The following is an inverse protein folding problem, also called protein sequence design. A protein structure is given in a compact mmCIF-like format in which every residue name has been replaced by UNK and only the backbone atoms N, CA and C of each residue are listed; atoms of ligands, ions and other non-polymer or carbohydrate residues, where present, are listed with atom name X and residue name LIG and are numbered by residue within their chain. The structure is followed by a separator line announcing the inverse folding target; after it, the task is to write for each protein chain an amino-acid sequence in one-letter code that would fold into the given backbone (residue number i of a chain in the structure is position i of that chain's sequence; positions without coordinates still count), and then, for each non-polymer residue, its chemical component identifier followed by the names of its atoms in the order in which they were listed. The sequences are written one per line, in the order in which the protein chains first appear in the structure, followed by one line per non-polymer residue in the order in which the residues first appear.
data_IF_927125081876
#
_entry.id   IF_927125081876
#
_cell.length_a   1.000
_cell.length_b   1.000
_cell.length_c   1.000
_cell.angle_alpha   90.00
_cell.angle_beta   90.00
_cell.angle_gamma   90.00
#
_symmetry.space_group_name_H-M   'P 1'
#
loop_
_entity.id
_entity.type
_entity.pdbx_description
1 polymer ?
#
# COMPACT_ATOMS: atom_id res chain seq x y z
N UNK A 1 -62.58 11.10 -100.94
CA UNK A 1 -61.74 12.17 -100.20
C UNK A 1 -61.01 11.61 -99.23
N UNK A 2 -60.99 10.63 -98.36
CA UNK A 2 -60.65 10.26 -97.15
C UNK A 2 -59.43 9.38 -97.00
N UNK A 3 -59.04 9.07 -97.86
CA UNK A 3 -57.59 8.68 -98.01
C UNK A 3 -56.14 9.32 -97.82
N UNK A 4 -56.19 10.63 -98.62
CA UNK A 4 -54.76 11.37 -98.65
C UNK A 4 -54.92 12.24 -97.24
N UNK A 5 -55.62 12.50 -96.27
CA UNK A 5 -55.99 13.14 -95.33
C UNK A 5 -55.32 12.39 -94.37
N UNK A 6 -55.13 10.56 -94.07
CA UNK A 6 -54.72 9.66 -93.30
C UNK A 6 -53.24 10.13 -93.63
N UNK A 7 -52.92 10.01 -94.48
CA UNK A 7 -51.46 9.85 -95.07
C UNK A 7 -50.67 11.38 -94.28
N UNK A 8 -51.25 12.44 -95.04
CA UNK A 8 -50.61 13.43 -94.15
C UNK A 8 -50.61 13.60 -92.90
N UNK A 9 -51.70 13.15 -91.99
CA UNK A 9 -51.25 12.65 -90.16
C UNK A 9 -50.33 11.90 -89.88
N UNK A 10 -50.30 11.08 -90.70
CA UNK A 10 -49.04 10.38 -90.44
C UNK A 10 -47.52 11.03 -90.68
N UNK A 11 -47.54 11.86 -91.72
CA UNK A 11 -46.18 12.24 -91.74
C UNK A 11 -46.21 13.69 -90.99
N UNK A 12 -47.33 14.31 -90.72
CA UNK A 12 -46.79 15.24 -89.58
C UNK A 12 -46.43 14.42 -88.15
N UNK A 13 -46.96 13.20 -87.53
CA UNK A 13 -46.61 12.54 -86.32
C UNK A 13 -45.61 12.30 -86.84
N UNK A 14 -44.90 11.55 -87.95
CA UNK A 14 -43.43 11.19 -88.38
C UNK A 14 -42.68 12.29 -88.16
N UNK A 15 -42.59 13.22 -88.82
CA UNK A 15 -41.94 14.46 -88.55
C UNK A 15 -41.74 15.10 -87.42
N UNK A 16 -43.05 15.51 -86.31
CA UNK A 16 -42.51 15.69 -85.41
C UNK A 16 -41.74 14.44 -84.42
N UNK A 17 -42.24 13.60 -84.46
CA UNK A 17 -41.21 12.24 -84.17
C UNK A 17 -40.17 12.79 -83.92
N UNK A 18 -39.72 12.67 -84.86
CA UNK A 18 -37.92 12.30 -85.48
C UNK A 18 -37.87 14.18 -85.28
N UNK A 19 -38.26 15.78 -85.36
CA UNK A 19 -37.73 16.56 -84.78
C UNK A 19 -37.64 16.56 -83.39
N UNK A 20 -38.47 16.15 -82.25
CA UNK A 20 -38.58 15.66 -81.13
C UNK A 20 -37.24 14.73 -80.78
N UNK A 21 -37.17 13.82 -81.00
CA UNK A 21 -35.90 13.16 -81.08
C UNK A 21 -34.49 14.10 -81.57
N UNK A 22 -34.83 14.41 -82.60
CA UNK A 22 -33.30 15.31 -82.81
C UNK A 22 -33.37 16.64 -81.58
N UNK A 23 -34.10 16.81 -81.16
CA UNK A 23 -33.96 18.23 -80.17
C UNK A 23 -33.82 17.07 -78.66
N UNK A 24 -34.10 16.05 -78.48
CA UNK A 24 -33.53 15.71 -77.43
C UNK A 24 -32.20 14.99 -77.52
N UNK A 25 -31.61 14.19 -78.76
CA UNK A 25 -30.04 14.20 -79.04
C UNK A 25 -29.19 15.15 -79.37
N UNK A 26 -29.60 16.60 -79.67
CA UNK A 26 -28.44 17.05 -80.23
C UNK A 26 -28.77 18.17 -79.08
N UNK A 27 -29.68 18.60 -78.08
CA UNK A 27 -29.75 19.18 -76.97
C UNK A 27 -28.97 18.79 -75.63
N UNK A 28 -28.67 17.19 -75.92
CA UNK A 28 -27.30 17.28 -74.66
C UNK A 28 -25.90 17.69 -75.51
N UNK A 29 -26.02 18.66 -75.24
CA UNK A 29 -24.45 19.36 -74.60
C UNK A 29 -24.08 18.74 -73.70
N UNK A 30 -22.59 18.51 -74.29
CA UNK A 30 -21.74 18.15 -72.96
C UNK A 30 -21.61 18.77 -71.76
N UNK A 31 -22.80 19.32 -71.31
CA UNK A 31 -22.37 20.52 -69.80
C UNK A 31 -20.81 19.40 -68.95
N UNK A 32 -20.42 19.59 -68.73
CA UNK A 32 -19.09 19.26 -68.35
C UNK A 32 -19.72 18.31 -66.98
N UNK A 33 -19.89 17.38 -66.91
CA UNK A 33 -20.19 15.96 -65.80
C UNK A 33 -18.53 15.94 -65.48
N UNK A 34 -18.19 16.47 -64.75
CA UNK A 34 -16.93 16.76 -63.54
C UNK A 34 -17.05 15.37 -62.57
N UNK A 35 -16.66 14.19 -63.33
CA UNK A 35 -16.75 12.75 -62.22
C UNK A 35 -15.71 12.90 -61.49
N UNK A 36 -16.52 13.35 -60.21
CA UNK A 36 -16.16 13.45 -58.95
C UNK A 36 -15.28 12.03 -58.89
N UNK A 37 -13.85 12.33 -59.05
CA UNK A 37 -13.03 10.77 -59.58
C UNK A 37 -13.26 9.95 -58.11
N UNK A 38 -13.29 8.48 -58.54
CA UNK A 38 -13.18 7.55 -57.69
C UNK A 38 -12.70 7.58 -56.63
N UNK A 39 -11.56 8.10 -57.08
CA UNK A 39 -9.97 8.27 -56.15
C UNK A 39 -10.81 9.73 -54.99
N UNK A 40 -11.30 10.54 -55.31
CA UNK A 40 -12.08 11.74 -54.50
C UNK A 40 -13.17 10.97 -53.24
N UNK A 41 -13.67 10.17 -53.73
CA UNK A 41 -14.43 9.48 -52.99
C UNK A 41 -14.45 8.88 -52.08
N UNK A 42 -12.95 7.79 -52.79
CA UNK A 42 -12.26 7.00 -51.73
C UNK A 42 -11.46 7.77 -50.64
N UNK A 43 -11.25 8.41 -51.13
CA UNK A 43 -9.86 9.92 -49.75
C UNK A 43 -11.01 9.92 -49.17
N UNK A 44 -12.24 11.17 -49.52
CA UNK A 44 -13.48 11.17 -48.30
C UNK A 44 -13.77 9.92 -47.71
N UNK A 45 -14.24 9.08 -48.00
CA UNK A 45 -14.36 7.92 -47.13
C UNK A 45 -13.33 7.77 -46.23
N UNK A 46 -11.91 7.52 -46.71
CA UNK A 46 -11.01 7.10 -45.68
C UNK A 46 -11.14 8.41 -45.09
N UNK A 47 -10.96 9.67 -44.81
CA UNK A 47 -11.08 10.80 -43.81
C UNK A 47 -12.27 10.83 -42.93
N UNK A 48 -13.41 10.06 -43.43
CA UNK A 48 -14.90 9.80 -42.58
C UNK A 48 -14.35 8.48 -41.77
N UNK A 49 -13.91 7.39 -42.13
CA UNK A 49 -13.56 6.45 -41.27
C UNK A 49 -12.35 6.63 -40.37
N UNK A 50 -11.15 7.52 -40.71
CA UNK A 50 -10.48 7.89 -39.43
C UNK A 50 -11.12 9.28 -38.87
N UNK A 51 -12.01 10.04 -39.09
CA UNK A 51 -12.59 10.67 -37.92
C UNK A 51 -14.00 9.82 -36.76
N UNK A 52 -13.91 9.13 -37.85
CA UNK A 52 -15.21 7.71 -37.10
C UNK A 52 -14.52 6.85 -36.11
N UNK A 53 -13.01 6.61 -36.21
CA UNK A 53 -11.94 5.75 -35.25
C UNK A 53 -11.43 7.24 -34.45
N UNK A 54 -11.26 8.11 -34.53
CA UNK A 54 -11.12 8.85 -34.00
C UNK A 54 -12.09 9.27 -32.68
N UNK A 55 -13.17 9.39 -33.03
CA UNK A 55 -14.68 9.38 -32.44
C UNK A 55 -14.54 8.46 -31.41
N UNK A 56 -15.04 7.47 -32.09
CA UNK A 56 -14.60 5.89 -31.33
C UNK A 56 -13.51 5.68 -29.95
N UNK A 57 -12.45 6.00 -30.57
CA UNK A 57 -11.01 6.09 -29.00
C UNK A 57 -11.41 7.14 -28.00
N UNK A 58 -12.24 8.25 -28.57
CA UNK A 58 -12.27 9.46 -27.72
C UNK A 58 -13.75 8.65 -26.51
N UNK A 59 -14.73 8.56 -27.41
CA UNK A 59 -15.88 7.86 -26.56
C UNK A 59 -15.47 6.35 -25.73
N UNK A 60 -14.26 5.22 -26.31
CA UNK A 60 -13.68 4.34 -25.26
C UNK A 60 -12.81 5.15 -24.13
N UNK A 61 -12.20 6.04 -24.40
CA UNK A 61 -11.14 7.08 -23.82
C UNK A 61 -12.05 7.86 -22.47
N UNK A 62 -13.16 8.09 -22.81
CA UNK A 62 -14.70 8.58 -21.67
C UNK A 62 -15.29 7.48 -20.72
N UNK A 63 -15.49 6.19 -21.60
CA UNK A 63 -15.93 4.99 -20.60
C UNK A 63 -15.22 4.81 -19.76
N UNK A 64 -13.83 4.60 -20.12
CA UNK A 64 -12.54 3.96 -18.95
C UNK A 64 -12.83 4.81 -17.92
N UNK A 65 -13.13 6.49 -17.89
CA UNK A 65 -12.98 7.05 -16.94
C UNK A 65 -13.96 7.00 -16.34
N UNK A 66 -15.33 6.95 -16.86
CA UNK A 66 -16.55 6.73 -16.37
C UNK A 66 -16.54 5.36 -15.90
N UNK A 67 -16.24 4.55 -15.64
CA UNK A 67 -15.80 3.25 -15.51
C UNK A 67 -14.98 3.28 -14.29
N UNK A 68 -13.55 4.01 -14.38
CA UNK A 68 -12.92 4.42 -13.49
C UNK A 68 -13.34 4.97 -11.82
N UNK A 69 -14.31 6.19 -12.05
CA UNK A 69 -15.14 6.36 -11.44
C UNK A 69 -16.31 6.12 -10.71
N UNK A 70 -17.10 5.33 -11.28
CA UNK A 70 -18.18 4.09 -11.00
C UNK A 70 -17.42 3.42 -9.96
N UNK A 71 -16.11 2.99 -10.13
CA UNK A 71 -15.55 2.48 -9.41
C UNK A 71 -15.14 2.99 -7.95
N UNK A 72 -14.38 4.01 -7.97
CA UNK A 72 -14.11 4.86 -6.87
C UNK A 72 -15.32 5.16 -6.04
N UNK A 73 -16.41 5.29 -6.96
CA UNK A 73 -18.15 5.52 -6.11
C UNK A 73 -18.13 4.23 -5.32
N UNK A 74 -18.32 3.44 -5.57
CA UNK A 74 -18.15 2.30 -5.07
C UNK A 74 -17.79 2.06 -4.07
N UNK A 75 -16.01 1.83 -4.42
CA UNK A 75 -15.13 1.68 -3.32
C UNK A 75 -15.56 3.26 -2.33
N UNK A 76 -15.68 4.25 -2.19
CA UNK A 76 -16.30 5.21 -1.80
C UNK A 76 -17.17 4.84 -0.58
N UNK A 77 -18.59 4.12 -1.05
CA UNK A 77 -19.64 3.95 -0.42
C UNK A 77 -19.59 2.52 0.21
N UNK A 78 -18.21 1.54 0.01
CA UNK A 78 -18.08 0.28 0.85
C UNK A 78 -17.29 0.77 2.01
N UNK A 79 -16.42 1.48 1.97
CA UNK A 79 -15.75 2.82 2.42
C UNK A 79 -16.75 2.97 3.40
N UNK A 80 -17.37 3.46 3.32
CA UNK A 80 -18.18 4.55 3.87
C UNK A 80 -19.10 3.78 4.90
N UNK A 81 -19.67 2.52 4.30
CA UNK A 81 -20.23 1.74 5.14
C UNK A 81 -19.72 0.47 6.23
N UNK A 82 -18.16 0.61 6.32
CA UNK A 82 -17.35 -0.05 7.18
C UNK A 82 -16.78 1.16 7.58
N UNK A 83 -16.77 2.64 7.64
CA UNK A 83 -15.98 3.24 8.38
C UNK A 83 -17.06 4.00 9.08
N UNK A 84 -18.77 4.09 9.14
CA UNK A 84 -19.26 4.33 10.25
C UNK A 84 -19.01 3.54 11.30
N UNK A 85 -18.37 3.67 12.70
CA UNK A 85 -18.03 3.36 13.68
C UNK A 85 -19.72 3.26 14.15
N UNK A 86 -20.11 1.83 14.58
CA UNK A 86 -20.69 0.92 14.66
C UNK A 86 -19.92 0.80 16.46
N UNK A 87 -20.56 1.49 17.36
CA UNK A 87 -19.62 0.97 18.94
C UNK A 87 -19.20 -0.71 19.08
N UNK A 88 -18.31 -1.05 18.23
CA UNK A 88 -17.74 -2.23 18.63
C UNK A 88 -16.79 -2.13 19.63
N UNK A 89 -17.45 -3.48 20.99
CA UNK A 89 -16.62 -3.84 22.28
C UNK A 89 -15.88 -4.06 21.48
N UNK A 90 -14.32 -3.66 21.67
CA UNK A 90 -12.74 -4.04 21.52
C UNK A 90 -12.34 -5.54 22.05
N UNK A 91 -13.05 -5.65 22.94
CA UNK A 91 -13.23 -6.51 23.77
C UNK A 91 -13.41 -7.95 22.59
N UNK A 92 -14.64 -7.90 22.20
CA UNK A 92 -15.48 -8.83 21.60
C UNK A 92 -15.41 -8.61 19.97
N UNK A 93 -14.47 -8.06 19.15
CA UNK A 93 -13.70 -8.18 18.08
C UNK A 93 -12.84 -9.45 17.96
N UNK A 94 -12.68 -10.39 16.91
CA UNK A 94 -12.03 -11.25 16.52
C UNK A 94 -10.91 -10.81 15.52
N UNK A 95 -9.63 -10.69 15.90
CA UNK A 95 -8.52 -10.29 15.10
C UNK A 95 -7.38 -11.58 14.87
N UNK A 96 -8.05 -12.39 13.58
CA UNK A 96 -6.88 -13.23 13.56
C UNK A 96 -5.09 -12.96 13.32
N UNK A 97 -4.82 -13.84 13.81
CA UNK A 97 -3.08 -13.67 13.19
C UNK A 97 -3.05 -14.53 11.53
N UNK A 98 -2.55 -13.34 10.85
CA UNK A 98 -1.91 -14.10 9.62
C UNK A 98 -0.85 -14.20 9.92
N UNK A 99 -0.31 -15.93 9.49
CA UNK A 99 1.19 -15.71 9.28
C UNK A 99 1.38 -16.27 8.01
N UNK A 100 2.22 -15.44 7.66
CA UNK A 100 2.97 -15.33 5.99
C UNK A 100 4.19 -16.21 6.06
N UNK A 101 3.92 -17.80 5.30
CA UNK A 101 5.22 -18.61 5.36
C UNK A 101 5.11 -19.28 3.94
N UNK A 102 7.03 -19.81 3.85
CA UNK A 102 6.96 -19.86 2.31
C UNK A 102 8.11 -21.28 2.37
N UNK A 103 8.97 -21.43 2.13
CA UNK A 103 9.86 -22.42 2.43
C UNK A 103 10.73 -22.82 3.65
N UNK A 104 10.43 -22.09 5.28
CA UNK A 104 11.47 -22.48 6.12
C UNK A 104 11.11 -23.27 7.00
N UNK A 105 11.23 -23.75 7.29
CA UNK A 105 10.60 -24.69 8.09
C UNK A 105 11.03 -24.66 10.01
N UNK A 106 12.06 -23.74 9.92
CA UNK A 106 12.03 -22.24 10.84
C UNK A 106 10.22 -21.70 11.57
N UNK A 107 9.64 -21.78 10.46
CA UNK A 107 8.40 -21.38 10.89
C UNK A 107 7.52 -21.99 12.16
N UNK A 108 7.91 -23.10 12.50
CA UNK A 108 7.88 -23.85 13.98
C UNK A 108 7.90 -23.00 14.97
N UNK A 109 9.26 -22.20 15.42
CA UNK A 109 9.19 -21.12 16.21
C UNK A 109 8.39 -20.13 16.57
N UNK A 110 8.07 -19.61 15.28
CA UNK A 110 7.21 -18.29 15.02
C UNK A 110 5.85 -18.84 15.80
N UNK A 111 5.69 -20.25 15.24
CA UNK A 111 3.99 -20.32 15.89
C UNK A 111 3.66 -21.55 17.04
N UNK A 112 5.28 -21.82 17.61
CA UNK A 112 5.50 -21.63 19.08
C UNK A 112 5.51 -20.43 19.88
N UNK A 113 5.93 -19.54 19.58
CA UNK A 113 5.63 -18.40 20.45
C UNK A 113 4.13 -17.89 20.72
N UNK A 114 3.71 -17.32 19.27
CA UNK A 114 2.17 -17.23 18.82
C UNK A 114 1.02 -18.04 19.41
N UNK A 115 1.69 -19.43 19.92
CA UNK A 115 0.43 -20.28 20.97
C UNK A 115 0.89 -20.41 22.22
N UNK A 116 2.19 -20.19 22.63
CA UNK A 116 2.68 -19.62 24.01
C UNK A 116 1.84 -18.71 24.25
N UNK A 117 1.90 -17.99 23.98
CA UNK A 117 1.35 -16.34 23.99
C UNK A 117 -0.24 -16.30 24.06
N UNK A 118 -1.01 -16.57 23.38
CA UNK A 118 -1.76 -16.15 23.06
C UNK A 118 -3.23 -16.81 24.10
N UNK A 119 -3.57 -15.64 24.26
CA UNK A 119 -4.58 -15.43 25.59
C UNK A 119 -6.09 -16.08 25.35
N UNK A 120 -6.55 -16.07 23.99
CA UNK A 120 -7.59 -16.32 23.64
C UNK A 120 -7.97 -17.08 22.10
N UNK A 121 -7.79 -18.28 22.10
CA UNK A 121 -7.34 -18.64 20.99
C UNK A 121 -8.78 -18.57 20.02
N UNK A 122 -10.38 -18.15 20.52
CA UNK A 122 -11.42 -17.62 19.63
C UNK A 122 -11.25 -16.60 19.30
N UNK A 123 -10.59 -15.18 19.89
CA UNK A 123 -10.47 -13.61 19.45
C UNK A 123 -9.13 -13.86 18.56
N UNK A 124 -8.46 -14.61 19.21
CA UNK A 124 -7.19 -14.60 17.80
C UNK A 124 -6.44 -15.63 17.25
N UNK A 125 -7.43 -16.42 16.03
CA UNK A 125 -7.49 -17.43 15.51
C UNK A 125 -6.32 -17.13 14.47
N UNK A 126 -5.29 -18.11 14.31
CA UNK A 126 -4.43 -18.30 14.04
C UNK A 126 -4.44 -18.89 12.40
N UNK A 127 -3.54 -18.56 11.33
CA UNK A 127 -4.36 -18.53 10.19
C UNK A 127 -2.77 -18.50 9.52
N UNK A 128 -2.24 -19.43 9.09
CA UNK A 128 -0.99 -19.67 8.38
C UNK A 128 -1.11 -19.55 6.91
N UNK A 129 -0.26 -18.74 5.99
CA UNK A 129 -0.42 -18.94 4.46
C UNK A 129 0.47 -18.81 4.15
N UNK A 130 0.55 -20.25 3.57
CA UNK A 130 1.73 -21.04 3.15
C UNK A 130 1.78 -20.50 1.59
N UNK A 131 3.04 -20.12 0.85
CA UNK A 131 2.80 -20.12 -0.69
C UNK A 131 4.91 -21.12 -0.54
N UNK A 132 5.22 -20.81 -2.30
CA UNK A 132 5.99 -22.03 -2.65
C UNK A 132 6.07 -23.32 -2.44
N UNK A 133 4.83 -23.72 -2.16
CA UNK A 133 4.72 -25.52 -1.98
C UNK A 133 5.87 -26.39 -1.45
N UNK A 134 6.41 -25.54 -0.41
CA UNK A 134 7.82 -26.42 0.08
C UNK A 134 7.19 -27.56 0.90
N UNK A 135 7.35 -28.62 0.70
CA UNK A 135 6.30 -29.86 1.64
C UNK A 135 6.77 -30.06 2.70
N UNK A 136 8.58 -30.13 3.43
CA UNK A 136 8.95 -29.95 4.52
C UNK A 136 8.45 -28.83 5.42
N UNK A 137 7.74 -27.71 4.68
CA UNK A 137 7.55 -26.11 5.49
C UNK A 137 5.89 -27.47 5.69
N UNK A 138 5.63 -27.32 4.75
CA UNK A 138 3.65 -27.72 4.73
C UNK A 138 3.56 -28.79 5.78
N UNK A 139 4.39 -29.56 6.50
CA UNK A 139 4.31 -31.24 6.83
C UNK A 139 4.67 -30.34 8.49
N UNK A 140 5.75 -29.50 8.87
CA UNK A 140 5.60 -28.70 9.50
C UNK A 140 4.28 -28.21 10.09
N UNK A 141 4.10 -27.21 9.17
CA UNK A 141 2.54 -26.78 10.15
C UNK A 141 1.23 -27.15 10.04
N UNK A 142 1.41 -28.63 9.41
CA UNK A 142 0.39 -29.23 9.48
C UNK A 142 0.22 -30.09 10.75
N UNK A 143 1.56 -30.46 11.63
CA UNK A 143 1.40 -30.49 13.05
C UNK A 143 0.43 -29.76 13.58
N UNK A 144 1.13 -28.44 13.81
CA UNK A 144 0.34 -27.65 14.71
C UNK A 144 -1.18 -27.43 14.35
N UNK A 145 -1.26 -27.75 12.96
CA UNK A 145 -3.11 -27.98 12.43
C UNK A 145 -3.86 -28.92 13.50
N UNK A 146 -3.19 -30.61 13.62
CA UNK A 146 -3.76 -31.28 14.22
C UNK A 146 -3.43 -30.77 15.54
N UNK A 147 -2.57 -30.29 16.38
CA UNK A 147 -2.71 -30.50 17.65
C UNK A 147 -3.32 -29.26 18.33
N UNK A 148 -3.18 -28.08 17.60
CA UNK A 148 -3.32 -26.28 18.22
C UNK A 148 -5.19 -26.18 17.11
N UNK A 149 -5.52 -26.69 16.40
CA UNK A 149 -6.75 -26.12 15.18
C UNK A 149 -6.58 -25.59 14.38
N UNK A 150 -4.99 -24.61 14.29
CA UNK A 150 -4.64 -23.55 13.55
C UNK A 150 -5.34 -23.66 12.05
N UNK A 151 -5.49 -22.54 11.19
CA UNK A 151 -6.11 -23.10 9.98
C UNK A 151 -4.57 -22.58 9.03
N UNK A 152 -4.58 -24.17 8.06
CA UNK A 152 -3.17 -24.39 6.97
C UNK A 152 -3.86 -23.79 5.77
N UNK A 153 -3.90 -22.71 5.38
CA UNK A 153 -4.24 -22.28 3.78
C UNK A 153 -3.08 -22.40 2.86
N UNK A 154 -3.29 -22.54 1.41
CA UNK A 154 -1.79 -22.67 0.82
C UNK A 154 -2.28 -22.00 -1.12
N UNK A 155 -1.23 -21.00 -1.10
CA UNK A 155 -1.48 -20.12 -2.14
C UNK A 155 -1.78 -21.26 -3.44
N UNK A 156 -2.64 -21.16 -4.45
CA UNK A 156 -2.96 -21.73 -4.88
C UNK A 156 -2.00 -21.66 -6.26
N UNK A 157 -1.50 -20.65 -6.50
CA UNK A 157 -0.75 -20.37 -7.52
C UNK A 157 1.03 -20.25 -7.28
N UNK A 158 1.85 -21.43 -7.38
CA UNK A 158 3.18 -21.18 -7.02
C UNK A 158 3.97 -20.83 -8.51
N UNK A 159 3.41 -20.96 -9.42
CA UNK A 159 4.27 -20.59 -10.96
C UNK A 159 5.13 -19.24 -10.70
N UNK A 160 6.58 -19.35 -11.49
CA UNK A 160 7.30 -18.53 -11.72
C UNK A 160 6.29 -16.96 -12.53
N UNK A 161 6.95 -16.12 -12.13
CA UNK A 161 6.32 -14.65 -13.00
C UNK A 161 7.60 -14.36 -13.99
N UNK A 162 6.93 -14.19 -15.06
CA UNK A 162 7.93 -14.08 -16.37
C UNK A 162 8.36 -12.72 -16.48
N UNK A 163 9.35 -12.12 -15.92
CA UNK A 163 10.43 -10.91 -15.83
C UNK A 163 11.13 -10.85 -16.90
N UNK A 164 11.02 -9.59 -17.59
CA UNK A 164 12.38 -9.28 -18.28
C UNK A 164 13.69 -8.91 -17.79
N UNK A 165 14.52 -9.27 -18.30
CA UNK A 165 16.05 -8.25 -17.84
C UNK A 165 15.35 -6.82 -17.69
N UNK A 166 16.24 -6.18 -16.37
CA UNK A 166 16.73 -6.94 -15.08
C UNK A 166 16.05 -7.45 -13.96
N UNK A 167 14.65 -7.13 -14.00
CA UNK A 167 13.23 -6.91 -13.19
C UNK A 167 13.66 -8.65 -12.37
N UNK A 168 14.34 -9.66 -13.36
CA UNK A 168 14.51 -10.93 -12.92
C UNK A 168 15.27 -11.57 -11.97
N UNK A 169 16.24 -10.22 -11.25
CA UNK A 169 17.12 -10.52 -10.11
C UNK A 169 15.89 -10.34 -8.74
N UNK A 170 14.82 -9.66 -8.86
CA UNK A 170 13.85 -9.08 -8.11
C UNK A 170 12.61 -10.47 -7.94
N UNK A 171 12.53 -11.41 -8.35
CA UNK A 171 11.38 -12.66 -8.70
C UNK A 171 10.78 -12.42 -7.44
N UNK A 172 11.51 -12.76 -6.22
CA UNK A 172 11.08 -12.92 -4.96
C UNK A 172 10.18 -11.69 -4.43
N UNK A 173 10.53 -10.24 -4.34
CA UNK A 173 9.34 -9.61 -4.62
C UNK A 173 8.10 -9.52 -5.21
N UNK A 174 7.97 -10.13 -6.55
CA UNK A 174 7.25 -10.33 -7.14
C UNK A 174 5.68 -11.60 -6.28
N UNK A 175 6.55 -12.35 -6.20
CA UNK A 175 6.47 -13.26 -5.71
C UNK A 175 5.29 -13.25 -4.21
N UNK A 176 6.50 -12.48 -3.23
CA UNK A 176 5.74 -12.26 -2.24
C UNK A 176 4.92 -11.12 -2.15
N UNK A 177 5.03 -10.04 -3.31
CA UNK A 177 3.82 -9.30 -3.10
C UNK A 177 2.19 -10.04 -3.49
N UNK A 178 2.07 -11.25 -4.42
CA UNK A 178 1.24 -11.96 -4.77
C UNK A 178 0.57 -12.64 -3.60
N UNK A 179 1.87 -13.65 -2.67
CA UNK A 179 1.42 -13.97 -1.77
C UNK A 179 0.81 -13.44 -0.46
N UNK A 180 1.38 -11.86 -0.50
CA UNK A 180 0.11 -11.02 0.71
C UNK A 180 -0.91 -10.70 -0.10
N UNK A 181 -1.34 -10.15 -1.14
CA UNK A 181 -2.15 -10.13 -1.90
C UNK A 181 -3.40 -10.98 -1.88
N UNK A 182 -2.94 -12.43 -2.17
CA UNK A 182 -4.35 -13.46 -1.86
C UNK A 182 -4.30 -13.87 -0.02
N UNK A 183 -3.57 -13.62 0.63
CA UNK A 183 -3.53 -13.92 1.87
C UNK A 183 -4.54 -12.82 2.48
N UNK A 184 -4.21 -11.52 2.01
CA UNK A 184 -5.39 -10.62 2.80
C UNK A 184 -6.99 -10.61 2.14
N UNK A 185 -6.43 -11.08 0.75
CA UNK A 185 -8.11 -11.59 -0.18
C UNK A 185 -8.67 -12.28 0.96
N UNK A 186 -8.17 -13.69 1.17
CA UNK A 186 -8.65 -14.55 2.26
C UNK A 186 -9.12 -14.14 3.20
N UNK A 187 -8.48 -13.44 4.30
CA UNK A 187 -8.82 -12.80 5.62
C UNK A 187 -9.99 -12.01 5.58
N UNK A 188 -9.80 -10.89 4.13
CA UNK A 188 -11.10 -10.16 4.39
C UNK A 188 -12.40 -10.66 3.38
N UNK A 189 -12.07 -11.09 2.72
CA UNK A 189 -13.27 -10.94 1.32
C UNK A 189 -13.89 -12.92 1.73
N UNK A 190 -12.91 -13.69 2.08
CA UNK A 190 -13.41 -15.16 2.11
C UNK A 190 -13.90 -14.99 3.42
N UNK A 191 -12.61 -14.89 4.59
CA UNK A 191 -13.08 -15.37 6.32
C UNK A 191 -13.77 -14.30 6.94
N UNK A 192 -13.63 -12.85 6.08
CA UNK A 192 -14.79 -12.13 6.22
C UNK A 192 -14.78 -10.96 7.63
N UNK A 193 -13.07 -11.08 7.80
CA UNK A 193 -12.33 -10.85 9.26
C UNK A 193 -12.59 -9.28 9.16
N UNK A 194 -12.72 -8.30 10.29
CA UNK A 194 -12.81 -7.00 10.38
C UNK A 194 -11.41 -6.77 10.48
N UNK A 195 -10.42 -7.13 11.14
CA UNK A 195 -9.19 -6.97 11.43
C UNK A 195 -8.07 -7.65 11.40
N UNK A 196 -6.95 -8.22 10.69
CA UNK A 196 -5.79 -8.86 11.25
C UNK A 196 -4.24 -8.22 11.94
N UNK A 197 -3.67 -9.00 12.45
CA UNK A 197 -2.49 -9.15 12.82
C UNK A 197 -1.40 -10.10 12.00
N UNK A 198 -0.70 -8.94 11.07
CA UNK A 198 0.30 -9.75 10.48
C UNK A 198 1.72 -10.30 10.82
N UNK A 199 2.01 -11.44 10.37
CA UNK A 199 3.00 -11.68 10.93
C UNK A 199 4.07 -12.46 9.79
N UNK A 200 5.32 -12.63 10.23
CA UNK A 200 6.42 -13.77 8.94
C UNK A 200 6.76 -14.57 9.39
N UNK A 201 7.34 -15.58 9.04
CA UNK A 201 7.56 -16.72 9.47
C UNK A 201 9.01 -16.63 10.12
N UNK A 202 9.46 -15.53 9.83
CA UNK A 202 10.60 -15.65 10.79
C UNK A 202 10.24 -14.34 12.47
N UNK A 203 9.92 -14.06 12.65
CA UNK A 203 9.45 -13.37 13.88
C UNK A 203 9.24 -14.36 15.29
N UNK A 204 10.51 -13.28 16.13
CA UNK A 204 10.23 -13.90 17.54
C UNK A 204 8.66 -13.01 17.49
N UNK A 205 7.59 -13.32 18.91
CA UNK A 205 7.12 -11.99 19.70
C UNK A 205 7.42 -12.21 20.63
N UNK A 206 6.75 -11.12 21.80
CA UNK A 206 7.38 -10.83 23.24
C UNK A 206 6.17 -11.45 23.98
N UNK A 207 6.13 -11.51 25.36
CA UNK A 207 5.32 -11.81 26.25
C UNK A 207 3.97 -11.68 25.97
N UNK A 208 3.90 -9.54 26.12
CA UNK A 208 2.91 -9.01 25.47
C UNK A 208 2.04 -8.62 24.36
N UNK A 209 3.01 -9.36 23.44
CA UNK A 209 2.46 -9.15 21.58
C UNK A 209 1.01 -8.82 21.46
N UNK A 210 -0.06 -9.88 21.94
CA UNK A 210 -1.58 -10.13 22.31
C UNK A 210 -1.95 -9.05 23.04
N UNK A 211 -1.67 -8.43 23.97
CA UNK A 211 -1.71 -7.22 25.08
C UNK A 211 -2.03 -6.03 24.22
N UNK A 212 -0.78 -5.89 24.11
CA UNK A 212 -0.26 -4.62 22.87
C UNK A 212 -1.29 -4.39 22.23
N UNK A 213 -1.66 -5.16 21.08
CA UNK A 213 -2.87 -5.33 19.57
C UNK A 213 -4.00 -5.40 20.08
N UNK A 214 -4.55 -5.77 21.21
CA UNK A 214 -5.90 -5.29 21.92
C UNK A 214 -5.65 -4.11 22.11
N UNK A 215 -4.98 -3.67 22.94
CA UNK A 215 -5.41 -2.39 24.05
C UNK A 215 -5.42 -1.16 22.49
N UNK A 216 -4.35 -1.49 21.77
CA UNK A 216 -4.06 -0.77 20.47
C UNK A 216 -5.40 -0.47 19.53
N UNK A 217 -6.21 -1.85 19.10
CA UNK A 217 -6.93 -1.74 18.55
C UNK A 217 -8.04 -0.28 18.72
N UNK A 218 -8.68 -0.51 19.68
CA UNK A 218 -9.88 0.67 19.89
C UNK A 218 -9.09 2.17 19.53
N UNK A 219 -7.98 2.14 19.65
CA UNK A 219 -6.99 3.67 19.13
C UNK A 219 -7.59 3.34 17.54
N UNK A 220 -6.95 2.61 16.76
CA UNK A 220 -6.58 2.22 15.78
C UNK A 220 -7.88 2.75 15.13
N UNK A 221 -9.03 2.20 15.59
CA UNK A 221 -10.47 1.70 15.21
C UNK A 221 -11.32 2.99 15.55
N UNK A 222 -10.81 3.97 16.59
CA UNK A 222 -11.26 5.68 16.74
C UNK A 222 -10.83 6.60 15.73
N UNK A 223 -9.92 6.32 15.78
CA UNK A 223 -8.90 7.54 14.87
C UNK A 223 -8.59 7.82 13.44
N UNK A 224 -9.00 7.85 12.69
CA UNK A 224 -9.10 7.55 11.66
C UNK A 224 -7.98 8.14 10.68
N UNK A 225 -6.93 8.83 11.45
CA UNK A 225 -5.54 9.35 10.94
C UNK A 225 -4.59 8.24 11.12
N UNK A 226 -4.62 7.32 11.75
CA UNK A 226 -3.92 6.05 11.96
C UNK A 226 -4.26 4.76 10.72
N UNK A 227 -3.61 4.36 10.19
CA UNK A 227 -3.88 2.70 9.19
C UNK A 227 -2.98 1.69 9.81
N UNK A 228 -2.26 1.53 10.45
CA UNK A 228 -1.98 0.67 11.38
C UNK A 228 -1.44 0.30 12.87
N UNK A 229 -1.30 -0.58 13.47
CA UNK A 229 -0.19 -0.61 14.91
C UNK A 229 0.73 -1.59 14.08
N UNK A 230 2.04 -1.29 14.42
CA UNK A 230 3.00 -2.09 14.50
C UNK A 230 4.22 -2.69 15.89
N UNK A 231 4.33 -3.51 15.49
CA UNK A 231 5.10 -3.77 17.06
C UNK A 231 6.66 -3.57 16.70
N UNK A 232 6.99 -2.87 15.63
CA UNK A 232 8.17 -2.67 15.38
C UNK A 232 8.85 -1.39 15.53
N UNK A 233 10.52 -1.09 16.00
CA UNK A 233 11.11 0.40 16.12
C UNK A 233 11.90 0.11 15.29
N UNK A 234 11.87 0.72 14.22
CA UNK A 234 13.20 0.91 13.15
C UNK A 234 14.75 0.96 14.04
N UNK A 235 14.27 1.88 14.56
CA UNK A 235 15.88 2.08 15.73
C UNK A 235 15.74 1.41 16.74
N UNK A 236 15.15 0.71 16.97
CA UNK A 236 14.98 -0.09 18.68
C UNK A 236 16.12 -1.39 19.28
N UNK A 237 17.37 -0.67 18.81
CA UNK A 237 18.63 -1.30 19.37
C UNK A 237 18.58 -1.72 20.42
N UNK A 238 19.10 -2.31 21.58
CA UNK A 238 20.00 -2.79 22.69
C UNK A 238 20.87 -1.00 23.11
N UNK A 239 20.55 -0.13 23.88
CA UNK A 239 21.29 1.25 23.80
C UNK A 239 20.54 2.51 22.95
N UNK A 240 19.44 2.07 22.40
CA UNK A 240 18.99 3.33 21.55
C UNK A 240 17.15 3.47 21.55
N UNK A 241 16.68 2.20 23.09
CA UNK A 241 15.68 2.44 23.65
C UNK A 241 15.78 3.10 24.72
N UNK A 242 14.69 3.82 25.70
CA UNK A 242 14.78 3.37 27.02
C UNK A 242 14.29 2.27 27.70
N UNK A 243 14.07 2.38 28.92
CA UNK A 243 13.56 1.53 30.10
C UNK A 243 11.97 0.81 30.10
N UNK A 244 11.14 2.27 29.39
CA UNK A 244 9.92 2.44 29.61
C UNK A 244 9.59 1.46 28.65
N UNK A 245 9.12 0.03 28.58
CA UNK A 245 8.45 -0.73 27.92
C UNK A 245 7.08 -0.13 27.63
N UNK A 246 6.19 0.60 28.12
CA UNK A 246 4.67 1.33 28.10
C UNK A 246 4.83 2.22 27.29
N UNK A 247 6.03 3.01 27.08
CA UNK A 247 5.86 4.29 25.93
C UNK A 247 6.02 4.04 24.55
N UNK A 248 4.26 4.13 23.80
CA UNK A 248 3.70 4.08 22.61
C UNK A 248 4.41 5.98 21.83
N UNK A 249 4.55 5.70 20.51
CA UNK A 249 4.74 6.83 19.83
C UNK A 249 3.88 6.41 18.45
N UNK A 250 2.90 7.94 17.61
CA UNK A 250 2.76 7.76 16.37
C UNK A 250 4.05 8.16 15.05
N UNK A 251 4.03 7.40 14.35
CA UNK A 251 5.04 7.16 13.02
C UNK A 251 4.57 7.62 11.86
N UNK A 252 4.93 8.24 10.95
CA UNK A 252 4.47 8.47 9.67
C UNK A 252 5.53 7.66 8.79
N UNK A 253 6.70 6.48 9.61
CA UNK A 253 7.22 5.57 8.72
C UNK A 253 6.62 4.56 8.93
N UNK A 254 6.03 3.62 7.79
CA UNK A 254 5.08 2.26 7.83
C UNK A 254 6.17 1.05 8.21
N UNK A 255 6.58 0.59 9.42
CA UNK A 255 7.49 -0.17 9.72
C UNK A 255 7.15 -1.80 9.14
N UNK A 256 5.85 -2.56 9.68
CA UNK A 256 6.04 -3.83 9.12
C UNK A 256 5.89 -4.12 10.06
N UNK A 257 6.86 -5.49 10.02
CA UNK A 257 7.23 -6.49 11.12
C UNK A 257 6.28 -6.60 12.28
N UNK A 258 5.40 -7.65 12.04
CA UNK A 258 4.33 -7.75 13.30
C UNK A 258 3.33 -6.37 13.13
N UNK A 259 2.25 -6.52 12.50
CA UNK A 259 1.26 -5.04 12.22
C UNK A 259 0.30 -5.63 11.57
N UNK A 260 -0.92 -4.80 12.30
CA UNK A 260 -2.21 -4.81 12.09
C UNK A 260 -3.12 -3.85 11.29
N UNK A 261 -4.33 -4.55 11.12
CA UNK A 261 -4.77 -3.33 9.92
C UNK A 261 -5.72 -3.64 9.87
N UNK A 262 -6.94 -2.60 9.76
CA UNK A 262 -8.50 -2.90 9.64
C UNK A 262 -8.86 -3.07 8.10
N UNK A 263 -9.92 -3.78 7.81
CA UNK A 263 -11.05 -4.03 6.36
C UNK A 263 -10.46 -2.78 5.64
N UNK A 264 -11.51 -2.29 6.16
CA UNK A 264 -11.40 -0.44 5.41
C UNK A 264 -10.09 -0.36 4.79
N UNK A 265 -8.76 -0.31 5.50
CA UNK A 265 -7.44 -0.17 4.72
C UNK A 265 -7.36 -1.59 3.50
N UNK A 266 -7.25 -2.57 3.77
CA UNK A 266 -7.50 -3.67 2.55
C UNK A 266 -8.41 -3.14 1.68
N UNK A 267 -9.52 -2.48 1.85
CA UNK A 267 -10.60 -2.57 0.81
C UNK A 267 -9.65 -1.20 -0.21
N UNK A 268 -9.49 -0.13 0.47
CA UNK A 268 -8.93 0.42 -0.32
C UNK A 268 -7.61 0.28 -1.09
N UNK A 269 -6.67 -0.55 -0.40
CA UNK A 269 -5.70 -0.51 -1.04
C UNK A 269 -5.52 -2.27 -2.31
N UNK A 270 -6.20 -3.11 -1.50
CA UNK A 270 -6.07 -4.46 -2.65
C UNK A 270 -6.29 -3.95 -4.04
N UNK A 271 -7.17 -3.62 -3.89
CA UNK A 271 -7.84 -3.30 -5.99
C UNK A 271 -6.71 -2.41 -6.40
N UNK A 272 -5.43 -1.63 -5.80
CA UNK A 272 -4.15 -1.29 -6.42
C UNK A 272 -3.25 -1.53 -6.33
N UNK A 273 -2.96 -3.13 -5.34
CA UNK A 273 -1.76 -3.75 -5.06
C UNK A 273 -0.74 -4.07 -5.92
N UNK A 274 0.43 -3.17 -5.50
CA UNK A 274 0.97 -3.60 -6.67
C UNK A 274 1.91 -4.74 -6.85
N UNK A 275 2.75 -5.11 -8.12
CA UNK A 275 3.29 -5.85 -8.36
C UNK A 275 4.46 -6.79 -7.72
N UNK A 276 5.11 -5.89 -7.05
CA UNK A 276 6.46 -6.17 -6.33
C UNK A 276 6.60 -5.10 -5.47
N UNK A 277 7.43 -5.03 -3.73
CA UNK A 277 8.28 -4.21 -3.01
C UNK A 277 6.52 -3.37 -2.62
N UNK A 278 5.95 -4.16 -1.78
CA UNK A 278 4.50 -3.88 -1.75
C UNK A 278 4.82 -3.11 -0.15
N UNK A 279 5.90 -3.18 0.69
CA UNK A 279 6.08 -2.01 1.82
C UNK A 279 6.70 -0.92 1.34
N UNK A 280 7.33 -1.02 0.57
CA UNK A 280 8.09 0.43 0.33
C UNK A 280 6.80 1.03 -0.84
N UNK A 281 5.51 0.59 -1.22
CA UNK A 281 4.71 1.20 -1.97
C UNK A 281 3.68 1.52 -1.27
N UNK A 282 3.45 0.79 -0.13
CA UNK A 282 2.74 1.10 1.18
C UNK A 282 3.06 2.78 2.00
N UNK A 283 4.54 2.44 1.72
CA UNK A 283 5.21 4.17 2.26
C UNK A 283 5.41 5.43 1.48
N UNK A 284 4.82 4.98 -0.09
CA UNK A 284 4.66 6.12 -0.63
C UNK A 284 3.44 7.00 -0.51
N UNK A 285 3.33 8.61 -0.83
CA UNK A 285 2.02 9.56 0.06
C UNK A 285 0.82 9.14 -0.57
N UNK A 286 0.75 8.40 -1.95
CA UNK A 286 -0.20 7.77 -2.59
C UNK A 286 -1.16 6.80 -2.14
N UNK A 287 -0.44 6.09 -1.43
CA UNK A 287 -1.47 4.78 -0.17
C UNK A 287 -1.28 5.45 1.27
N UNK A 288 0.16 5.94 1.62
CA UNK A 288 -0.14 6.60 3.12
C UNK A 288 -1.11 7.39 3.38
N UNK A 289 -1.26 8.83 2.55
CA UNK A 289 -2.36 9.97 2.55
C UNK A 289 -2.42 10.70 3.74
N UNK A 290 -1.02 10.44 4.22
CA UNK A 290 -0.32 11.41 5.82
C UNK A 290 -1.28 10.71 6.84
N UNK A 291 -1.55 9.24 6.65
CA UNK A 291 -1.64 8.32 7.88
C UNK A 291 -0.59 7.82 8.71
N UNK A 292 -0.80 7.98 10.25
CA UNK A 292 0.17 7.39 10.94
C UNK A 292 0.08 5.56 11.78
N UNK A 293 0.95 5.49 11.94
CA UNK A 293 0.93 4.19 12.45
C UNK A 293 1.43 4.26 14.19
N UNK A 294 0.87 3.21 15.12
CA UNK A 294 1.20 3.47 16.30
C UNK A 294 2.69 2.35 16.48
N UNK A 295 3.55 2.83 16.99
CA UNK A 295 4.43 1.78 17.30
C UNK A 295 5.29 2.04 19.13
N UNK A 296 6.48 0.94 18.87
CA UNK A 296 6.28 0.90 20.47
C UNK A 296 7.82 1.61 21.43
N UNK A 297 8.14 1.75 21.66
CA UNK A 297 9.64 2.37 22.91
C UNK A 297 10.68 0.66 22.04
N UNK A 298 9.71 -0.10 22.58
CA UNK A 298 10.70 -1.15 22.60
C UNK A 298 9.88 -2.33 21.69
N UNK A 299 10.57 -3.11 21.16
CA UNK A 299 9.78 -3.52 19.85
C UNK A 299 9.01 -4.84 20.39
N UNK A 300 7.77 -5.57 19.95
CA UNK A 300 6.91 -6.54 20.49
C UNK A 300 7.12 -7.36 18.91
N UNK A 301 8.38 -7.51 18.40
CA UNK A 301 8.88 -8.20 17.56
C UNK A 301 10.54 -8.52 17.33
N UNK A 302 11.13 -9.60 16.96
CA UNK A 302 12.60 -9.35 16.73
C UNK A 302 12.56 -10.45 15.43
N UNK A 303 13.47 -10.15 14.40
CA UNK A 303 13.54 -11.26 12.98
C UNK A 303 14.70 -12.00 13.53
N UNK A 304 14.72 -13.10 13.10
CA UNK A 304 15.73 -14.28 13.58
C UNK A 304 15.86 -14.82 11.75
N UNK A 305 15.21 -13.98 10.90
CA UNK A 305 15.35 -14.78 9.46
C UNK A 305 16.85 -13.68 8.68
N UNK A 306 17.94 -14.44 9.30
CA UNK A 306 19.26 -14.00 8.51
C UNK A 306 19.00 -14.28 7.05
N UNK A 307 18.49 -15.43 6.39
CA UNK A 307 18.23 -15.33 4.93
C UNK A 307 17.01 -15.55 4.50
N UNK A 308 16.97 -14.94 3.88
CA UNK A 308 15.48 -14.67 3.11
C UNK A 308 15.74 -13.65 1.76
N UNK A 309 14.16 -12.93 0.96
CA UNK A 309 14.25 -12.35 -0.08
C UNK A 309 15.58 -11.39 -0.32
N UNK A 310 15.88 -10.95 0.43
CA UNK A 310 16.91 -9.79 0.49
C UNK A 310 18.19 -9.73 0.67
N UNK A 311 18.64 -11.22 1.03
CA UNK A 311 20.02 -12.13 0.86
C UNK A 311 20.80 -11.13 2.22
N UNK A 312 20.36 -11.17 3.07
CA UNK A 312 20.91 -10.83 4.66
C UNK A 312 21.59 -9.55 4.82
N UNK A 313 21.94 -8.79 3.87
CA UNK A 313 22.86 -7.67 4.43
C UNK A 313 22.30 -6.77 4.97
N UNK A 314 20.97 -6.30 5.22
CA UNK A 314 20.09 -5.66 5.89
C UNK A 314 19.92 -5.81 7.68
N UNK A 315 20.22 -7.24 7.57
CA UNK A 315 19.60 -8.17 9.16
C UNK A 315 20.88 -8.20 9.86
N UNK A 316 22.30 -8.35 8.73
CA UNK A 316 23.69 -8.34 9.83
C UNK A 316 23.90 -7.09 10.54
N UNK A 317 23.52 -5.90 9.71
CA UNK A 317 23.72 -4.39 10.02
C UNK A 317 23.04 -4.12 10.65
N UNK A 318 21.82 -4.26 11.15
CA UNK A 318 20.83 -3.51 11.79
C UNK A 318 19.56 -4.49 12.59
N UNK A 319 19.04 -5.70 11.90
CA UNK A 319 17.80 -5.90 12.01
C UNK A 319 18.09 -6.91 13.60
N UNK A 320 19.45 -8.12 13.71
CA UNK A 320 19.75 -8.54 14.41
C UNK A 320 19.78 -8.07 16.05
N UNK A 321 19.96 -6.44 16.17
CA UNK A 321 19.81 -5.77 17.29
C UNK A 321 19.39 -5.59 17.99
N UNK A 322 17.92 -5.46 17.51
CA UNK A 322 16.72 -5.13 17.93
C UNK A 322 16.36 -5.84 19.06
N UNK A 323 15.89 -5.33 20.27
CA UNK A 323 15.34 -5.53 21.69
C UNK A 323 13.97 -5.73 21.55
N UNK A 324 14.04 -7.35 21.50
CA UNK A 324 12.45 -7.60 21.89
C UNK A 324 12.33 -7.54 23.28
N UNK A 325 11.00 -6.80 23.78
CA UNK A 325 10.20 -7.31 25.03
C UNK A 325 10.41 -8.20 25.71
N UNK A 326 10.70 -8.37 26.83
CA UNK A 326 10.50 -9.70 27.77
C UNK A 326 9.88 -9.17 29.18
N UNK A 327 9.67 -8.01 28.74
CA UNK A 327 9.01 -7.42 30.13
C UNK A 327 6.69 -7.19 30.38
N UNK A 328 6.42 -7.67 30.54
CA UNK A 328 4.91 -7.92 30.42
C UNK A 328 4.24 -6.58 30.41
N UNK A 329 3.89 -5.89 29.38
CA UNK A 329 2.78 -4.40 29.72
C UNK A 329 1.44 -4.38 29.99
N UNK A 330 0.64 -4.42 31.52
CA UNK A 330 -0.55 -4.29 30.96
C UNK A 330 -1.42 -3.53 29.82
N UNK A 331 -1.37 -2.83 28.75
CA UNK A 331 -1.93 -2.16 28.06
C UNK A 331 -2.90 -1.63 28.10
N UNK A 332 -3.90 -2.99 28.31
CA UNK A 332 -5.70 -2.71 28.57
C UNK A 332 -6.15 -2.38 29.64
N UNK A 333 -4.77 -2.45 30.92
CA UNK A 333 -5.16 -1.05 31.39
C UNK A 333 -4.10 -0.21 31.98
N UNK A 334 -4.14 0.56 30.78
CA UNK A 334 -3.88 1.35 30.74
C UNK A 334 -4.39 2.73 29.88
N UNK A 335 -4.27 4.20 30.02
CA UNK A 335 -4.94 5.36 29.11
C UNK A 335 -3.96 4.97 28.29
N UNK A 336 -4.39 5.45 26.79
CA UNK A 336 -3.72 4.93 25.55
C UNK A 336 -4.18 6.25 24.70
N UNK A 337 -5.39 7.14 25.39
CA UNK A 337 -5.78 8.30 24.52
C UNK A 337 -5.29 9.57 24.43
N UNK A 338 -4.11 9.45 24.78
CA UNK A 338 -2.45 9.95 24.56
C UNK A 338 -2.19 9.80 23.25
N UNK A 339 -2.31 9.02 22.44
CA UNK A 339 -2.07 8.48 21.00
C UNK A 339 -2.91 8.80 19.60
N UNK A 340 -3.75 9.28 20.35
CA UNK A 340 -5.02 9.96 19.35
C UNK A 340 -4.45 11.51 18.52
N UNK A 341 -4.59 11.62 17.18
CA UNK A 341 -3.93 12.33 16.63
C UNK A 341 -4.09 13.81 17.44
N UNK A 342 -5.15 14.36 18.17
CA UNK A 342 -6.18 15.53 18.82
C UNK A 342 -5.42 15.91 20.18
N UNK A 343 -4.71 14.89 20.32
CA UNK A 343 -3.85 14.67 21.87
C UNK A 343 -2.50 14.81 21.23
N UNK A 344 -1.88 14.08 21.01
CA UNK A 344 -0.58 13.93 20.74
C UNK A 344 0.14 14.63 19.60
N UNK A 345 -0.72 15.80 18.63
CA UNK A 345 -0.14 16.65 17.75
C UNK A 345 0.56 17.45 18.54
N UNK A 346 -0.39 18.39 19.62
CA UNK A 346 0.11 19.63 20.70
C UNK A 346 1.26 19.48 21.62
N UNK A 347 1.02 17.68 22.38
CA UNK A 347 1.79 16.96 23.03
C UNK A 347 3.30 16.99 22.66
N UNK A 348 3.38 16.77 21.52
CA UNK A 348 4.68 16.13 21.06
C UNK A 348 5.19 17.50 20.49
N UNK A 349 4.51 18.05 19.51
CA UNK A 349 5.41 19.47 18.92
C UNK A 349 5.75 20.10 20.18
N UNK A 350 4.88 20.63 21.44
CA UNK A 350 5.38 21.16 22.79
C UNK A 350 6.56 20.38 23.60
N UNK A 351 6.70 19.33 23.51
CA UNK A 351 7.70 18.55 24.07
C UNK A 351 8.87 18.22 23.36
N UNK A 352 8.68 18.92 22.42
CA UNK A 352 10.18 18.82 21.39
C UNK A 352 10.49 19.70 21.50
N UNK A 353 9.59 21.05 21.03
CA UNK A 353 10.30 22.52 21.19
C UNK A 353 11.01 22.97 22.51
N UNK A 354 10.39 22.20 23.54
CA UNK A 354 10.75 22.64 25.07
C UNK A 354 11.90 22.03 25.38
N UNK A 355 12.46 21.01 24.25
CA UNK A 355 13.55 20.19 24.36
C UNK A 355 14.91 21.22 23.70
N UNK A 356 15.67 21.53 24.88
CA UNK A 356 16.78 21.80 24.77
C UNK A 356 17.92 21.55 23.27
N UNK A 357 18.18 22.49 22.47
CA UNK A 357 18.77 22.39 21.01
C UNK A 357 20.24 22.24 21.55
N UNK A 358 20.89 21.36 20.98
CA UNK A 358 22.20 21.21 20.74
C UNK A 358 22.85 20.43 19.42
N UNK A 359 23.96 21.48 19.33
CA UNK A 359 24.72 20.29 18.19
C UNK A 359 24.93 19.09 18.08
N UNK A 360 25.31 17.87 16.63
CA UNK A 360 25.53 16.63 17.19
C UNK A 360 26.71 16.52 17.73
N UNK A 361 27.83 17.37 18.05
CA UNK A 361 29.35 17.16 18.47
C UNK A 361 29.20 17.48 19.75
N UNK A 362 28.12 18.40 20.62
CA UNK A 362 27.49 18.40 22.10
C UNK A 362 26.83 17.10 22.99
N UNK A 363 25.81 16.82 22.21
CA UNK A 363 25.11 15.45 22.24
C UNK A 363 26.34 14.09 22.04
N UNK A 364 27.26 14.11 21.57
CA UNK A 364 28.12 12.90 21.12
C UNK A 364 29.26 12.74 22.36
N UNK A 365 29.74 14.38 23.11
CA UNK A 365 30.57 14.98 23.70
C UNK A 365 30.15 14.22 25.50
N UNK A 366 29.04 13.75 25.56
CA UNK A 366 28.32 13.93 26.94
C UNK A 366 28.21 15.63 27.68
N UNK A 367 28.55 16.40 27.20
CA UNK A 367 28.85 17.61 28.15
C UNK A 367 27.46 18.49 28.56
N UNK A 368 26.35 17.89 28.10
CA UNK A 368 24.86 17.91 28.45
C UNK A 368 23.92 16.84 29.18
N UNK A 369 25.18 16.03 29.78
CA UNK A 369 24.91 14.39 30.57
C UNK A 369 23.60 14.56 31.58
N UNK A 370 23.77 15.75 32.30
CA UNK A 370 22.28 15.95 33.45
C UNK A 370 20.99 16.42 32.48
N UNK A 371 21.36 16.22 31.40
CA UNK A 371 19.82 17.04 30.48
C UNK A 371 19.01 15.27 30.59
N UNK A 372 17.75 14.86 30.57
CA UNK A 372 17.08 13.88 30.76
C UNK A 372 16.89 13.82 28.50
N UNK A 373 16.50 14.91 27.80
CA UNK A 373 16.01 15.21 26.19
C UNK A 373 16.99 16.00 26.08
N UNK A 374 17.52 15.73 24.85
CA UNK A 374 17.88 17.11 23.58
C UNK A 374 17.32 16.82 22.16
N UNK A 375 17.35 18.21 21.56
CA UNK A 375 16.75 18.27 20.07
C UNK A 375 17.91 18.48 19.33
N UNK A 376 18.34 18.23 18.07
CA UNK A 376 19.62 18.32 17.23
C UNK A 376 18.32 18.72 16.07
N UNK A 377 18.41 20.15 15.24
CA UNK A 377 17.99 20.41 14.11
C UNK A 377 18.65 19.73 12.91
N UNK A 378 18.03 19.45 12.10
CA UNK A 378 18.37 18.96 10.15
C UNK A 378 17.64 19.91 9.41
N UNK A 379 18.08 20.44 8.77
CA UNK A 379 17.70 21.24 7.73
C UNK A 379 17.73 20.55 6.02
N UNK A 380 18.59 19.61 5.91
CA UNK A 380 18.77 19.02 4.49
C UNK A 380 19.05 17.51 4.86
N UNK A 381 18.77 16.71 3.32
CA UNK A 381 18.75 15.59 3.66
C UNK A 381 20.49 14.78 4.21
N UNK A 382 21.01 15.24 3.53
CA UNK A 382 22.99 15.32 3.80
C UNK A 382 22.99 15.81 5.23
N UNK A 383 22.39 17.07 5.98
CA UNK A 383 22.75 16.66 7.57
C UNK A 383 21.84 16.17 8.44
N UNK A 384 20.99 15.44 7.74
CA UNK A 384 19.92 14.29 8.12
C UNK A 384 20.98 12.85 8.44
N UNK A 385 21.63 12.70 6.88
CA UNK A 385 22.01 11.30 6.74
C UNK A 385 23.92 11.23 8.00
N UNK A 386 24.37 12.25 7.60
CA UNK A 386 25.27 12.44 8.57
C UNK A 386 25.38 12.39 10.29
N UNK A 387 24.16 13.52 10.50
CA UNK A 387 23.78 13.10 11.75
C UNK A 387 23.12 11.43 12.35
N UNK A 388 22.20 11.21 11.53
CA UNK A 388 21.52 10.15 12.03
C UNK A 388 22.86 8.69 12.09
N UNK A 389 24.07 8.69 10.72
CA UNK A 389 25.33 8.18 11.10
C UNK A 389 26.02 8.40 12.28
N UNK A 390 26.34 9.48 12.95
CA UNK A 390 27.23 9.75 13.42
C UNK A 390 26.65 9.30 15.00
N UNK A 391 25.14 9.20 15.24
CA UNK A 391 24.44 9.03 16.15
C UNK A 391 23.87 7.48 16.23
N UNK A 392 24.30 6.76 15.20
CA UNK A 392 24.15 5.08 14.93
C UNK A 392 22.62 4.80 14.38
N UNK A 393 21.53 5.82 14.40
CA UNK A 393 20.24 5.31 14.02
C UNK A 393 20.35 5.21 12.77
N UNK A 394 19.68 4.52 11.83
CA UNK A 394 19.17 4.87 10.32
C UNK A 394 19.26 5.52 9.62
N UNK A 395 19.57 5.50 8.12
CA UNK A 395 19.76 7.16 7.65
C UNK A 395 19.33 6.96 6.94
N UNK A 396 18.52 6.16 6.01
CA UNK A 396 17.58 5.72 4.98
C UNK A 396 16.15 6.59 4.89
N UNK A 397 16.05 6.44 3.86
CA UNK A 397 14.70 7.21 3.62
C UNK A 397 13.88 6.77 2.80
N UNK A 398 12.39 6.33 3.19
CA UNK A 398 11.57 5.90 2.23
C UNK A 398 10.46 6.70 1.62
N UNK A 399 10.37 7.30 0.40
CA UNK A 399 9.16 8.42 0.18
C UNK A 399 9.40 9.72 0.72
N UNK A 400 10.79 9.98 0.92
CA UNK A 400 10.97 11.23 1.98
C UNK A 400 10.84 11.18 3.09
N UNK A 401 10.29 9.70 3.86
CA UNK A 401 10.25 9.33 5.21
C UNK A 401 11.58 9.04 5.73
N UNK A 402 12.07 9.28 6.96
CA UNK A 402 12.52 8.87 7.73
C UNK A 402 12.09 8.02 8.82
N UNK A 403 13.39 6.19 9.19
CA UNK A 403 12.76 5.53 10.15
C UNK A 403 12.02 6.22 11.38
N UNK A 404 10.69 5.54 11.74
CA UNK A 404 10.18 5.65 12.61
C UNK A 404 9.86 7.28 13.36
N UNK A 405 9.65 7.95 12.32
CA UNK A 405 9.88 9.59 12.22
C UNK A 405 8.01 9.98 12.40
N UNK A 406 8.32 10.59 13.12
CA UNK A 406 6.56 11.57 13.27
C UNK A 406 6.74 12.95 13.01
N UNK A 407 6.02 13.75 12.13
CA UNK A 407 6.04 14.92 11.46
C UNK A 407 8.01 15.41 11.37
N UNK A 408 8.73 14.62 10.75
CA UNK A 408 9.67 14.53 10.77
C UNK A 408 11.25 14.29 11.68
N UNK A 409 9.96 13.94 12.99
CA UNK A 409 11.49 14.19 14.43
C UNK A 409 11.31 12.74 14.52
N UNK A 410 12.84 12.03 14.36
CA UNK A 410 12.76 10.55 15.37
C UNK A 410 13.14 11.07 16.45
N UNK A 411 12.55 10.27 17.38
CA UNK A 411 12.89 9.63 18.77
C UNK A 411 13.99 8.87 19.18
N UNK A 412 14.64 8.59 20.16
CA UNK A 412 15.64 7.63 20.07
C UNK A 412 16.46 8.04 21.59
N UNK A 413 16.80 7.28 22.34
CA UNK A 413 17.92 6.88 23.33
C UNK A 413 19.13 7.10 22.40
N UNK A 414 20.37 7.76 23.39
CA UNK A 414 21.79 7.93 22.42
C UNK A 414 21.99 8.10 24.45
N UNK A 415 23.02 6.68 24.41
CA UNK A 415 23.57 6.93 25.75
C UNK A 415 22.97 7.36 27.27
N UNK A 416 21.84 6.88 26.86
CA UNK A 416 20.84 6.88 28.09
C UNK A 416 20.13 8.57 28.48
N UNK A 417 20.59 9.59 27.37
CA UNK A 417 19.65 10.54 27.20
C UNK A 417 18.50 10.34 25.95
N UNK A 418 17.54 11.05 25.96
CA UNK A 418 16.73 11.09 25.46
C UNK A 418 17.12 12.20 23.51
N UNK A 419 16.99 11.36 22.55
CA UNK A 419 17.16 12.58 21.06
C UNK A 419 16.25 12.76 20.51
N UNK A 420 16.15 13.83 20.28
CA UNK A 420 14.56 14.31 19.13
C UNK A 420 15.53 15.08 18.19
N UNK A 421 15.91 13.92 17.00
CA UNK A 421 16.20 14.58 15.77
C UNK A 421 15.44 15.34 14.70
N UNK A 422 15.13 16.69 14.68
CA UNK A 422 13.79 17.21 13.87
C UNK A 422 14.30 18.28 13.08
N UNK A 423 13.37 18.30 11.99
CA UNK A 423 13.66 19.64 11.47
C UNK A 423 13.21 20.32 11.97
N UNK A 424 13.27 21.57 11.31
CA UNK A 424 12.94 23.29 11.65
C UNK A 424 11.60 23.22 11.74
N UNK A 425 11.27 24.38 12.66
CA UNK A 425 10.16 24.95 12.78
C UNK A 425 8.89 25.09 11.85
N UNK A 426 9.72 25.69 10.46
CA UNK A 426 9.18 26.34 9.54
C UNK A 426 8.85 24.80 8.32
N UNK A 427 9.25 24.22 8.83
CA UNK A 427 8.77 22.72 8.08
C UNK A 427 7.70 21.97 7.79
N UNK A 428 7.32 22.24 6.24
CA UNK A 428 6.13 21.52 5.91
C UNK A 428 5.46 20.54 5.14
N UNK A 429 6.36 19.42 5.54
CA UNK A 429 5.80 18.75 5.03
C UNK A 429 7.03 17.29 4.59
N UNK A 430 7.16 15.80 3.84
CA UNK A 430 8.14 14.97 3.95
C UNK A 430 8.11 15.75 2.19
N UNK A 431 9.47 15.68 1.75
CA UNK A 431 10.19 15.96 0.37
C UNK A 431 10.47 14.18 -0.42
N UNK A 432 9.59 14.05 -1.10
CA UNK A 432 9.70 12.61 -2.01
C UNK A 432 11.07 12.18 -2.40
N UNK A 433 11.97 13.53 -2.62
CA UNK A 433 13.12 13.33 -3.58
C UNK A 433 14.17 12.85 -2.47
N UNK A 434 14.01 12.93 -1.19
CA UNK A 434 14.95 12.46 -0.18
C UNK A 434 14.55 11.05 -0.31
N UNK A 435 15.68 10.29 -1.04
CA UNK A 435 16.06 8.65 -0.95
C UNK A 435 17.59 8.48 -0.40
#
# INVERSE_FOLDING_TARGET
MRRKHLVGVVVVIFLTWNLLMYYMLVSKNPGKIGGVSVKDQLRNLQGDIERQLSHNSELLQQLRKFRENERAEKLDEEIRRTTTPRPIRAEDTIIPILLIACDRTTVSRSLDLLIKYNPNKKRFPIIVSQDCGHKPTADVIQRYVGEYGIQHIKHPNTSEIPLPWPQKKFQGYYKLSRHYKWALNQVFHTFNYSAVIIVEDDLDISPDFYEYFSATFPVLHQDSSLWCVSAWNDNGKVGMVSEEADLLYRTDFFPGLGWMMERSMWIEIGPKWPEAFWDDWMRHPDQRKGRACIRPEICRTSTFGKKGVSKGLFYEKHLKFIKLNDKFVPFTKTDLSYLSKEKYDPYFAKLVDNTPEVSVAEAMSGRRSNMKALKILYSTKEEFKSTAKKLGIMDDFKAGVPRVAYKGVVSFMYKGQRIYLTPPPNWTGYDVKWS
#
